data_IF_175114820563
#
_entry.id   IF_175114820563
#
_cell.length_a   1.000
_cell.length_b   1.000
_cell.length_c   1.000
_cell.angle_alpha   90.00
_cell.angle_beta   90.00
_cell.angle_gamma   90.00
#
_symmetry.space_group_name_H-M   'P 1'
#
loop_
_entity.id
_entity.type
_entity.pdbx_description
1 polymer ?
#
# COMPACT_ATOMS: atom_id res chain seq x y z
N UNK A 1 -24.38 2.83 5.14
CA UNK A 1 -23.32 1.20 4.43
C UNK A 1 -23.52 -0.22 5.32
N UNK A 2 -23.89 -1.41 4.65
CA UNK A 2 -24.38 -2.24 5.04
C UNK A 2 -23.57 -3.23 5.60
N UNK A 3 -23.48 -3.94 6.51
CA UNK A 3 -22.24 -4.60 7.47
C UNK A 3 -21.66 -5.55 6.38
N UNK A 4 -22.29 -6.15 5.68
CA UNK A 4 -21.24 -7.05 4.35
C UNK A 4 -20.54 -5.89 3.58
N UNK A 5 -21.16 -4.99 3.30
CA UNK A 5 -19.60 -3.77 2.86
C UNK A 5 -18.88 -2.71 3.33
N UNK A 6 -19.39 -3.00 5.20
CA UNK A 6 -18.17 -2.33 5.33
C UNK A 6 -16.54 -3.61 5.77
N UNK A 7 -17.55 -4.78 5.60
CA UNK A 7 -16.40 -6.28 5.76
C UNK A 7 -15.33 -5.90 4.29
N UNK A 8 -15.65 -5.57 3.56
CA UNK A 8 -14.85 -5.39 2.00
C UNK A 8 -14.16 -4.46 1.79
N UNK A 9 -12.94 -4.50 1.86
CA UNK A 9 -11.72 -3.92 1.09
C UNK A 9 -11.47 -3.71 -0.38
N UNK A 10 -11.83 -2.47 -0.54
CA UNK A 10 -11.78 -1.30 -1.77
C UNK A 10 -10.45 -0.95 -1.96
N UNK A 11 -9.41 -1.16 -2.26
CA UNK A 11 -8.49 0.07 -2.39
C UNK A 11 -8.64 1.05 -3.37
N UNK A 12 -8.68 2.47 -2.77
CA UNK A 12 -8.68 3.67 -3.83
C UNK A 12 -7.66 4.37 -4.17
N UNK A 13 -6.68 3.54 -3.23
CA UNK A 13 -4.99 4.35 -3.42
C UNK A 13 -4.30 3.29 -3.32
N UNK A 14 -3.03 3.22 -3.76
CA UNK A 14 -2.07 1.67 -4.01
C UNK A 14 -0.51 2.80 -3.93
N UNK A 15 0.66 2.22 -2.98
CA UNK A 15 1.14 2.94 -2.58
C UNK A 15 2.71 1.65 -2.68
N UNK A 16 3.73 2.65 -3.10
CA UNK A 16 5.04 1.28 -3.70
C UNK A 16 5.81 2.29 -2.70
N UNK A 17 6.11 2.13 -1.61
CA UNK A 17 7.28 2.25 -0.84
C UNK A 17 8.07 1.55 -0.77
N UNK A 18 9.41 2.67 -1.06
CA UNK A 18 10.62 2.39 -1.39
C UNK A 18 11.43 2.54 -0.48
N UNK A 19 11.97 2.24 0.89
CA UNK A 19 13.05 1.92 1.67
C UNK A 19 14.43 1.88 1.32
N UNK A 20 14.73 3.16 1.06
CA UNK A 20 16.25 2.62 0.80
C UNK A 20 17.25 3.17 2.00
N UNK A 21 18.20 1.97 2.29
CA UNK A 21 19.10 1.81 2.69
C UNK A 21 20.39 2.24 1.95
N UNK A 22 21.33 2.19 2.73
CA UNK A 22 22.89 2.30 2.74
C UNK A 22 23.39 1.22 1.56
N UNK A 23 23.06 0.04 1.87
CA UNK A 23 23.50 -1.09 1.51
C UNK A 23 22.01 -1.95 0.55
N UNK A 24 20.84 -1.61 0.59
CA UNK A 24 19.82 -2.62 0.05
C UNK A 24 18.35 -1.74 -0.01
N UNK A 25 18.37 -1.90 -1.19
CA UNK A 25 16.39 -1.40 -1.35
C UNK A 25 15.35 -2.28 -1.10
N UNK A 26 14.86 -1.54 0.10
CA UNK A 26 13.46 -2.97 0.16
C UNK A 26 12.03 -1.91 -0.46
N UNK A 27 11.17 -3.27 -0.73
CA UNK A 27 9.99 -3.07 -1.38
C UNK A 27 8.56 -3.46 -0.57
N UNK A 28 7.79 -2.18 -0.59
CA UNK A 28 6.51 -2.47 0.06
C UNK A 28 5.14 -2.38 -0.69
N UNK A 29 3.93 -2.81 -0.87
CA UNK A 29 3.19 -2.75 -1.43
C UNK A 29 1.84 -2.29 -0.37
N UNK A 30 1.33 -0.94 0.18
CA UNK A 30 0.35 -0.36 0.51
C UNK A 30 -0.98 -0.61 -0.37
N UNK A 31 -2.15 -0.98 0.15
CA UNK A 31 -3.50 -0.94 -0.58
C UNK A 31 -4.23 0.52 0.44
N UNK A 32 -5.00 1.57 0.30
CA UNK A 32 -5.61 1.80 1.24
C UNK A 32 -6.74 2.32 0.72
N UNK A 33 -8.07 1.85 1.68
CA UNK A 33 -9.47 2.35 1.25
C UNK A 33 -10.35 3.43 2.31
N UNK A 34 -9.61 4.80 1.83
CA UNK A 34 -10.18 5.85 2.52
C UNK A 34 -11.26 6.29 3.09
N UNK A 35 -12.65 5.45 2.22
CA UNK A 35 -14.31 5.32 2.82
C UNK A 35 -13.86 4.32 3.94
N UNK A 36 -13.71 3.75 4.38
CA UNK A 36 -13.21 2.72 5.06
C UNK A 36 -12.59 2.65 6.37
N UNK A 37 -11.58 3.43 6.19
CA UNK A 37 -10.39 3.84 7.00
C UNK A 37 -9.70 2.06 7.00
N UNK A 38 -9.82 0.96 5.86
CA UNK A 38 -9.07 -0.30 5.25
C UNK A 38 -7.77 0.10 5.08
N UNK A 39 -6.61 -0.62 5.49
CA UNK A 39 -5.16 -0.54 5.26
C UNK A 39 -4.90 -2.16 4.61
N UNK A 40 -4.13 -2.30 4.11
CA UNK A 40 -3.55 -3.34 3.46
C UNK A 40 -1.75 -3.84 3.23
N UNK A 41 -0.86 -4.16 3.56
CA UNK A 41 0.43 -4.14 2.99
C UNK A 41 0.92 -5.46 2.77
N UNK A 42 1.92 -5.51 1.93
CA UNK A 42 2.46 -6.90 1.13
C UNK A 42 4.09 -6.37 0.92
N UNK A 43 4.61 -6.99 1.87
CA UNK A 43 6.25 -6.68 2.32
C UNK A 43 7.05 -7.98 1.89
N UNK A 44 8.52 -7.88 1.74
CA UNK A 44 9.04 -9.02 1.88
C UNK A 44 9.78 -8.79 0.69
N UNK A 45 9.95 -7.76 -0.50
CA UNK A 45 11.05 -7.67 -1.91
C UNK A 45 12.06 -6.64 -1.52
N UNK A 46 13.46 -7.37 -1.92
CA UNK A 46 14.45 -6.70 -2.06
C UNK A 46 14.80 -6.06 -3.54
N UNK A 47 13.60 -6.11 -4.24
CA UNK A 47 14.10 -5.78 -5.86
C UNK A 47 12.43 -6.29 -6.05
N UNK A 48 11.98 -4.68 -7.27
CA UNK A 48 11.33 -4.34 -7.59
C UNK A 48 10.53 -5.35 -8.53
N UNK A 49 11.21 -5.85 -9.24
CA UNK A 49 10.82 -7.02 -10.34
C UNK A 49 10.09 -8.65 -9.58
N UNK A 50 10.38 -8.82 -8.20
CA UNK A 50 9.81 -9.61 -7.94
C UNK A 50 8.43 -9.00 -6.99
N UNK A 51 8.05 -7.75 -6.69
CA UNK A 51 7.32 -7.20 -6.35
C UNK A 51 6.12 -7.20 -7.33
N UNK A 52 6.46 -6.57 -8.82
CA UNK A 52 5.73 -6.94 -9.72
C UNK A 52 5.16 -8.18 -10.32
N UNK A 53 5.88 -8.66 -9.94
CA UNK A 53 5.29 -9.85 -10.75
C UNK A 53 4.56 -10.59 -9.75
N UNK A 54 4.49 -10.43 -8.39
CA UNK A 54 3.60 -11.10 -7.13
C UNK A 54 2.08 -10.67 -7.43
N UNK A 55 1.17 -11.58 -7.38
CA UNK A 55 -0.19 -11.72 -7.60
C UNK A 55 -0.99 -11.09 -6.77
N UNK A 56 -1.44 -10.28 -6.34
CA UNK A 56 -2.88 -8.83 -5.43
C UNK A 56 -3.80 -9.53 -5.68
N UNK A 57 -4.06 -10.39 -4.03
CA UNK A 57 -5.77 -10.56 -4.38
C UNK A 57 -6.28 -9.15 -4.23
N UNK A 58 -7.59 -9.09 -5.15
CA UNK A 58 -8.33 -7.95 -5.71
C UNK A 58 -9.91 -7.84 -5.17
N UNK A 59 -10.26 -9.23 -4.76
CA UNK A 59 -11.71 -9.52 -4.68
C UNK A 59 -11.82 -10.48 -3.27
N UNK A 60 -11.81 -10.04 -2.07
CA UNK A 60 -12.14 -10.91 -1.68
C UNK A 60 -14.02 -10.38 -1.36
N UNK A 61 -15.03 -11.33 -1.85
CA UNK A 61 -15.90 -11.29 -1.74
C UNK A 61 -16.30 -12.27 -0.15
N UNK A 62 -16.41 -11.76 0.80
CA UNK A 62 -17.18 -12.80 1.84
C UNK A 62 -17.98 -13.92 1.57
N UNK A 63 -17.60 -15.05 1.18
CA UNK A 63 -18.58 -16.52 0.70
C UNK A 63 -18.58 -16.56 -0.49
N UNK A 64 -17.74 -16.04 -1.68
CA UNK A 64 -17.25 -16.64 -2.90
C UNK A 64 -16.58 -17.08 -3.29
N UNK A 65 -16.46 -18.45 -4.06
CA UNK A 65 -15.30 -19.16 -4.23
C UNK A 65 -14.31 -18.38 -5.11
N UNK A 66 -15.06 -17.36 -5.75
CA UNK A 66 -14.02 -16.86 -7.40
C UNK A 66 -12.84 -16.04 -6.38
N UNK A 67 -12.06 -16.34 -6.39
CA UNK A 67 -10.52 -14.91 -5.69
C UNK A 67 -10.17 -14.63 -7.28
N UNK A 68 -10.16 -13.84 -7.40
CA UNK A 68 -9.48 -12.90 -8.79
C UNK A 68 -8.15 -12.05 -8.05
N UNK A 69 -7.12 -12.48 -8.57
CA UNK A 69 -5.90 -11.78 -8.25
C UNK A 69 -5.60 -10.45 -9.08
N UNK A 70 -4.43 -10.18 -9.65
CA UNK A 70 -4.15 -9.75 -10.84
C UNK A 70 -1.88 -9.13 -10.29
N UNK A 71 -1.24 -9.31 -11.25
CA UNK A 71 0.01 -8.68 -11.05
C UNK A 71 0.04 -7.69 -10.42
N UNK A 72 1.11 -7.11 -9.79
CA UNK A 72 1.25 -5.89 -9.08
C UNK A 72 1.85 -5.18 -10.06
N UNK A 73 2.57 -5.49 -11.26
CA UNK A 73 2.53 -5.01 -12.50
C UNK A 73 1.54 -3.57 -12.84
N UNK A 74 0.32 -4.45 -12.27
CA UNK A 74 -0.82 -3.78 -13.29
C UNK A 74 -1.47 -2.71 -12.37
N UNK A 75 -1.25 -3.00 -10.62
CA UNK A 75 -1.37 -1.67 -9.81
C UNK A 75 0.02 -0.94 -9.96
N UNK A 76 1.42 -1.20 -10.24
CA UNK A 76 1.97 -0.38 -9.79
C UNK A 76 1.78 1.07 -11.01
N UNK A 77 1.19 0.77 -12.05
CA UNK A 77 1.46 1.91 -13.35
C UNK A 77 0.22 2.96 -12.75
N UNK A 78 -0.48 2.85 -11.55
CA UNK A 78 -1.58 3.63 -11.02
C UNK A 78 -0.82 3.97 -9.25
N UNK A 79 0.05 3.39 -9.03
CA UNK A 79 0.60 3.36 -7.47
C UNK A 79 1.15 4.53 -7.45
N UNK A 80 1.15 5.22 -6.00
CA UNK A 80 1.81 6.33 -5.96
C UNK A 80 3.46 6.05 -5.61
N UNK A 81 4.19 6.00 -5.59
CA UNK A 81 5.63 5.67 -5.45
C UNK A 81 6.57 6.68 -4.38
N UNK A 82 6.86 5.76 -2.84
CA UNK A 82 7.29 7.20 -2.17
C UNK A 82 8.92 6.64 -2.07
N UNK A 83 9.95 7.30 -2.00
CA UNK A 83 11.19 7.24 -1.96
C UNK A 83 11.37 7.40 -1.03
N UNK A 84 11.68 6.69 0.22
CA UNK A 84 11.79 6.63 1.65
C UNK A 84 13.04 6.09 2.54
N UNK A 85 13.76 7.42 3.13
CA UNK A 85 14.82 6.79 3.88
C UNK A 85 14.70 5.81 5.06
N UNK A 86 15.26 5.33 5.93
CA UNK A 86 14.91 4.44 7.20
C UNK A 86 13.94 5.22 8.14
N UNK A 87 14.84 6.58 8.67
CA UNK A 87 13.15 7.45 9.49
C UNK A 87 12.20 7.38 8.73
N UNK A 88 11.98 7.99 7.47
CA UNK A 88 10.54 7.91 7.02
C UNK A 88 9.80 7.01 6.55
N UNK A 89 10.53 5.56 6.56
CA UNK A 89 10.26 4.44 6.43
C UNK A 89 9.49 3.82 7.67
N UNK A 90 10.43 4.15 8.57
CA UNK A 90 9.57 4.37 10.37
C UNK A 90 8.24 5.06 10.87
N UNK A 91 8.37 6.22 10.11
CA UNK A 91 7.30 7.08 10.49
C UNK A 91 6.10 6.13 9.54
N UNK A 92 6.18 5.97 8.26
CA UNK A 92 5.11 5.15 7.88
C UNK A 92 4.51 3.90 8.65
N UNK A 93 5.34 2.85 8.88
CA UNK A 93 5.16 2.16 9.62
C UNK A 93 4.27 2.31 10.48
N UNK A 94 4.64 3.39 11.62
CA UNK A 94 4.03 3.53 12.76
C UNK A 94 2.73 4.13 12.63
N UNK A 95 2.14 4.63 11.25
CA UNK A 95 1.42 5.40 10.65
C UNK A 95 0.54 4.32 9.91
N UNK A 96 0.81 3.12 10.42
CA UNK A 96 0.46 1.65 9.97
C UNK A 96 0.39 1.37 10.99
N UNK A 97 0.29 1.35 11.93
CA UNK A 97 0.08 0.30 13.11
C UNK A 97 -0.96 1.09 14.18
N UNK A 98 -0.90 2.74 13.82
CA UNK A 98 -1.75 3.56 14.48
C UNK A 98 -3.26 3.44 14.40
N UNK A 99 -4.05 4.21 14.89
CA UNK A 99 -6.02 4.03 14.59
C UNK A 99 -5.61 4.96 13.19
N UNK A 100 -6.62 4.67 12.04
CA UNK A 100 -6.81 5.16 10.67
C UNK A 100 -6.78 6.69 11.06
N UNK A 101 -5.80 7.54 10.56
CA UNK A 101 -6.25 8.79 10.45
C UNK A 101 -6.00 9.33 9.08
N UNK A 102 -7.34 9.77 8.19
CA UNK A 102 -7.10 10.30 6.97
C UNK A 102 -5.84 11.47 6.70
N UNK A 103 -5.91 12.37 7.78
CA UNK A 103 -5.49 13.77 7.48
C UNK A 103 -3.80 13.11 7.77
N UNK A 104 -3.47 12.30 8.60
CA UNK A 104 -2.25 11.76 8.77
C UNK A 104 -1.56 11.11 7.62
N UNK A 105 -2.07 10.36 7.21
CA UNK A 105 -1.82 9.24 5.70
C UNK A 105 -1.92 10.65 4.14
N UNK A 106 -2.65 11.35 4.30
CA UNK A 106 -2.75 12.39 2.90
C UNK A 106 -1.49 13.41 3.64
N UNK A 107 -1.51 13.82 4.91
CA UNK A 107 -0.04 14.77 5.10
C UNK A 107 1.09 14.00 4.95
N UNK A 108 1.56 12.61 5.38
CA UNK A 108 2.85 12.00 4.65
C UNK A 108 2.84 12.06 3.48
N UNK A 109 1.70 11.39 2.31
CA UNK A 109 1.61 11.03 1.49
C UNK A 109 2.34 12.41 0.48
N UNK A 110 1.71 13.29 0.60
CA UNK A 110 1.91 14.57 0.65
C UNK A 110 3.26 15.39 0.27
N UNK A 111 3.77 14.85 1.69
CA UNK A 111 4.95 15.55 2.14
C UNK A 111 6.32 14.36 1.06
N UNK A 112 6.09 13.59 1.05
CA UNK A 112 6.95 12.16 0.59
C UNK A 112 6.89 12.08 -1.08
N UNK A 113 6.02 12.52 -1.55
CA UNK A 113 5.71 12.70 -2.88
C UNK A 113 6.33 13.54 -3.56
N UNK A 114 6.14 14.67 -2.81
CA UNK A 114 6.68 16.31 -4.06
C UNK A 114 8.02 16.15 -3.59
N UNK A 115 8.84 15.40 -2.65
CA UNK A 115 10.04 15.33 -2.65
C UNK A 115 11.05 14.43 -3.64
N UNK A 116 10.38 13.84 -4.73
CA UNK A 116 10.88 13.58 -6.02
C UNK A 116 10.92 14.27 -7.79
N UNK A 117 10.20 15.93 -6.76
CA UNK A 117 10.27 16.96 -7.63
C UNK A 117 11.52 17.91 -7.89
#
# INVERSE_FOLDING_TARGET
MNRRQRQKMIPSTWIIAIKQSESHKYYVLYAIDWKRGARLSWEGWNNLADLLQFHIPIKRKTGGTKSSSQPAAKIAKKAIYLHLDETQYGELEQLFYQPFSKKKWKSFIEEHFNNDM
#
